data_IF_127504848623
#
_entry.id   IF_127504848623
#
_cell.length_a   1.000
_cell.length_b   1.000
_cell.length_c   1.000
_cell.angle_alpha   90.00
_cell.angle_beta   90.00
_cell.angle_gamma   90.00
#
_symmetry.space_group_name_H-M   'P 1'
#
loop_
_entity.id
_entity.type
_entity.pdbx_description
1 polymer ?
#
# COMPACT_ATOMS: atom_id res chain seq x y z
N UNK A 1 -13.01 5.71 17.24
CA UNK A 1 -12.37 5.78 16.23
C UNK A 1 -12.29 7.29 16.11
N UNK A 2 -11.52 8.39 15.91
CA UNK A 2 -11.51 10.02 16.38
C UNK A 2 -12.15 10.39 14.39
N UNK A 3 -11.99 9.68 13.78
CA UNK A 3 -11.96 10.04 12.31
C UNK A 3 -13.61 9.49 11.45
N UNK A 4 -14.42 8.41 12.19
CA UNK A 4 -15.27 8.23 12.07
C UNK A 4 -15.22 6.67 10.39
N UNK A 5 -14.46 6.72 10.53
CA UNK A 5 -13.53 5.85 9.03
C UNK A 5 -14.18 4.39 9.76
N UNK A 6 -14.36 3.45 8.85
CA UNK A 6 -14.41 1.47 8.85
C UNK A 6 -12.84 1.09 9.44
N UNK A 7 -12.63 0.44 9.64
CA UNK A 7 -11.25 -0.38 9.09
C UNK A 7 -11.46 -1.30 8.28
N UNK A 8 -10.29 -0.90 7.25
CA UNK A 8 -9.96 -1.31 5.95
C UNK A 8 -9.48 -3.18 5.96
N UNK A 9 -9.71 -4.07 5.00
CA UNK A 9 -9.23 -5.12 5.42
C UNK A 9 -8.20 -5.09 4.30
N UNK A 10 -7.11 -5.67 4.72
CA UNK A 10 -5.63 -6.20 4.26
C UNK A 10 -5.72 -6.81 2.72
N UNK A 11 -5.62 -5.87 1.62
CA UNK A 11 -5.37 -5.87 0.19
C UNK A 11 -5.43 -7.74 -0.37
N UNK A 12 -4.50 -7.80 0.36
CA UNK A 12 -4.19 -9.09 0.21
C UNK A 12 -5.22 -10.47 0.36
N UNK A 13 -5.86 -10.48 1.24
CA UNK A 13 -7.14 -10.98 1.50
C UNK A 13 -8.09 -11.10 0.65
N UNK A 14 -7.68 -12.11 0.02
CA UNK A 14 -8.97 -12.68 -1.32
C UNK A 14 -10.01 -12.93 -0.90
N UNK A 15 -10.32 -13.09 0.12
CA UNK A 15 -11.95 -13.43 0.52
C UNK A 15 -12.55 -11.98 1.28
N UNK A 16 -11.94 -11.20 1.25
CA UNK A 16 -12.25 -9.91 1.81
C UNK A 16 -13.51 -9.29 0.86
N UNK A 17 -14.15 -8.49 1.51
CA UNK A 17 -15.49 -7.37 0.47
C UNK A 17 -14.76 -6.21 1.30
N UNK A 18 -14.22 -5.27 0.15
CA UNK A 18 -13.64 -4.43 -0.27
C UNK A 18 -14.48 -2.81 -0.31
N UNK A 19 -15.70 -2.81 0.04
CA UNK A 19 -16.83 -1.77 -0.15
C UNK A 19 -16.34 -0.30 0.36
N UNK A 20 -15.94 -1.24 1.97
CA UNK A 20 -15.27 0.10 2.71
C UNK A 20 -13.60 0.89 1.94
N UNK A 21 -13.28 0.21 1.21
CA UNK A 21 -11.52 0.29 0.80
C UNK A 21 -10.93 -0.73 0.90
N UNK A 22 -9.86 -0.82 1.01
CA UNK A 22 -8.56 -1.87 1.29
C UNK A 22 -7.28 -0.73 1.55
N UNK A 23 -6.71 -1.91 2.68
CA UNK A 23 -5.65 -1.22 3.15
C UNK A 23 -4.27 -2.45 2.22
N UNK A 24 -3.68 -1.10 1.87
CA UNK A 24 -2.40 -2.03 1.29
C UNK A 24 -1.15 -1.92 1.92
N UNK A 25 -1.08 -1.17 2.90
CA UNK A 25 0.18 -1.19 3.97
C UNK A 25 0.90 -2.51 4.28
N UNK A 26 2.11 -2.72 4.31
CA UNK A 26 2.90 -3.81 5.09
C UNK A 26 3.37 -3.36 5.86
N UNK A 27 3.94 -4.31 7.56
CA UNK A 27 4.27 -3.45 8.29
C UNK A 27 5.85 -3.80 7.85
N UNK A 28 6.84 -3.12 8.22
CA UNK A 28 8.03 -3.22 7.67
C UNK A 28 8.60 -2.97 6.00
N UNK A 29 7.74 -2.38 5.40
CA UNK A 29 7.86 -2.14 4.05
C UNK A 29 8.89 -0.73 3.88
N UNK A 30 9.25 -0.50 3.06
CA UNK A 30 10.43 -0.14 2.56
C UNK A 30 10.00 0.93 1.27
N UNK A 31 10.29 2.44 1.39
CA UNK A 31 10.26 3.19 0.58
C UNK A 31 10.94 3.21 -0.60
N UNK A 32 12.21 2.62 -0.92
CA UNK A 32 12.68 2.18 -1.79
C UNK A 32 12.60 0.36 -2.25
N UNK A 33 12.47 -0.27 -3.53
CA UNK A 33 12.91 -1.66 -3.83
C UNK A 33 13.81 -2.25 -2.33
N UNK A 34 13.20 -3.22 -2.42
CA UNK A 34 14.31 -4.31 -1.89
C UNK A 34 15.75 -4.33 -2.45
N UNK A 35 15.69 -4.47 -3.65
CA UNK A 35 16.58 -4.66 -4.69
C UNK A 35 17.86 -3.57 -4.58
N UNK A 36 17.68 -2.10 -4.62
CA UNK A 36 18.08 -0.99 -4.05
C UNK A 36 18.67 -0.94 -2.81
N UNK A 37 17.78 -1.39 -1.96
CA UNK A 37 18.64 -1.37 -0.53
C UNK A 37 19.69 -2.82 -0.10
N UNK A 38 19.40 -3.86 -1.04
CA UNK A 38 20.35 -4.74 -1.26
C UNK A 38 21.57 -4.07 -1.75
N UNK A 39 21.36 -3.99 -2.84
CA UNK A 39 22.47 -2.56 -3.64
C UNK A 39 23.41 -2.42 -2.56
N UNK A 40 22.71 -1.63 -1.35
CA UNK A 40 23.63 -0.81 -0.86
C UNK A 40 23.82 -1.61 0.63
N UNK A 41 24.30 -2.92 0.45
CA UNK A 41 24.29 -4.47 1.61
C UNK A 41 22.98 -3.49 3.11
N UNK A 42 22.13 -3.10 2.58
CA UNK A 42 20.76 -2.95 3.80
C UNK A 42 19.83 -4.16 3.04
N UNK A 43 19.19 -4.89 4.26
CA UNK A 43 18.70 -5.85 4.07
C UNK A 43 17.35 -5.90 4.72
N UNK A 44 16.46 -6.34 4.41
CA UNK A 44 15.03 -6.36 5.31
C UNK A 44 14.67 -7.90 5.25
N UNK A 45 14.81 -8.35 6.98
CA UNK A 45 14.21 -9.27 6.75
C UNK A 45 12.82 -9.60 7.64
N UNK A 46 11.75 -8.47 7.24
CA UNK A 46 10.10 -8.54 7.52
C UNK A 46 9.55 -9.02 6.23
N UNK A 47 9.83 -8.17 4.87
CA UNK A 47 9.44 -8.64 3.77
C UNK A 47 10.07 -7.65 2.92
N UNK A 48 9.55 -8.45 1.56
CA UNK A 48 10.13 -8.06 0.69
C UNK A 48 8.71 -6.76 -0.26
N UNK A 49 7.79 -6.56 0.30
CA UNK A 49 7.27 -5.61 0.01
C UNK A 49 7.72 -4.39 0.08
N UNK A 50 7.97 -3.02 -0.81
CA UNK A 50 8.36 -1.93 -1.05
C UNK A 50 7.00 -1.02 -1.63
N UNK A 51 7.00 0.06 -1.03
CA UNK A 51 5.73 0.88 -1.69
C UNK A 51 5.65 1.03 -3.20
N UNK A 52 6.35 0.79 -4.00
CA UNK A 52 6.41 0.32 -5.24
C UNK A 52 5.59 -0.75 -5.80
N UNK A 53 5.44 -2.34 -5.29
CA UNK A 53 4.52 -2.60 -4.62
C UNK A 53 3.32 -2.44 -4.18
N UNK A 54 3.37 -1.86 -3.09
CA UNK A 54 1.75 -1.44 -2.53
C UNK A 54 0.96 -0.08 -3.69
N UNK A 55 1.99 0.40 -4.19
CA UNK A 55 1.08 1.32 -5.47
C UNK A 55 0.54 0.41 -6.54
N UNK A 56 1.39 -1.06 -6.92
CA UNK A 56 1.29 -1.37 -7.85
C UNK A 56 -0.42 -2.70 -7.46
N UNK A 57 -0.65 -2.65 -6.45
CA UNK A 57 -1.49 -3.12 -5.86
C UNK A 57 -2.87 -2.57 -5.49
N UNK A 58 -2.22 -1.36 -5.23
CA UNK A 58 -3.52 -0.61 -5.41
C UNK A 58 -4.20 0.31 -6.94
N UNK A 59 -3.15 0.01 -8.00
CA UNK A 59 -3.39 0.71 -9.54
C UNK A 59 -4.59 -0.81 -9.62
N UNK A 60 -3.67 -2.26 -9.75
CA UNK A 60 -4.25 -3.40 -9.48
C UNK A 60 -6.16 -3.35 -8.94
N UNK A 61 -6.02 -3.08 -8.29
CA UNK A 61 -7.09 -2.67 -7.59
C UNK A 61 -8.25 -1.69 -8.20
N UNK A 62 -7.73 -0.15 -8.73
CA UNK A 62 -8.78 0.63 -9.33
C UNK A 62 -8.90 0.03 -10.60
N UNK A 63 -7.94 -0.97 -11.48
CA UNK A 63 -8.23 -1.68 -12.38
C UNK A 63 -9.10 -2.67 -12.46
N UNK A 64 -9.79 -3.45 -11.26
CA UNK A 64 -10.90 -4.22 -11.52
C UNK A 64 -11.50 -3.51 -10.44
N UNK A 65 -12.03 -2.32 -10.18
CA UNK A 65 -13.37 -1.63 -9.60
C UNK A 65 -13.95 -0.97 -10.36
N UNK A 66 -12.57 -0.56 -11.70
CA UNK A 66 -13.54 0.27 -12.60
C UNK A 66 -13.28 -0.34 -13.96
N UNK A 67 -14.92 -0.09 -14.66
CA UNK A 67 -14.94 -0.37 -15.78
C UNK A 67 -13.83 0.39 -17.30
N UNK A 68 -14.04 1.58 -16.92
CA UNK A 68 -13.45 2.85 -17.33
C UNK A 68 -13.02 3.95 -16.55
N UNK A 69 -12.55 5.25 -17.16
CA UNK A 69 -11.97 6.32 -16.57
C UNK A 69 -12.98 7.29 -15.73
N UNK A 70 -14.36 7.24 -16.57
CA UNK A 70 -15.61 8.10 -15.98
C UNK A 70 -15.55 6.99 -14.89
N UNK A 71 -16.11 6.08 -14.85
CA UNK A 71 -16.52 4.89 -13.77
C UNK A 71 -15.83 5.16 -12.34
N UNK A 72 -14.27 5.36 -12.71
CA UNK A 72 -13.41 5.09 -11.58
C UNK A 72 -13.35 6.44 -11.23
N UNK A 73 -13.67 7.58 -12.17
CA UNK A 73 -13.43 9.07 -11.06
C UNK A 73 -14.86 9.14 -10.22
N UNK A 74 -15.86 8.58 -10.70
CA UNK A 74 -17.72 8.65 -10.07
C UNK A 74 -17.57 7.80 -8.71
N UNK A 75 -16.18 6.67 -8.83
CA UNK A 75 -16.18 5.47 -7.94
C UNK A 75 -15.64 5.97 -6.34
N UNK A 76 -14.43 6.94 -6.98
CA UNK A 76 -13.06 7.21 -6.34
C UNK A 76 -13.66 8.90 -6.06
N UNK A 77 -14.72 9.44 -6.19
CA UNK A 77 -14.08 11.39 -6.45
C UNK A 77 -14.52 11.60 -4.76
N UNK A 78 -15.13 10.86 -3.96
CA UNK A 78 -15.25 10.46 -2.47
C UNK A 78 -14.33 9.69 -1.80
N UNK A 79 -13.57 9.04 -2.48
CA UNK A 79 -12.30 8.14 -1.54
C UNK A 79 -11.28 8.95 -1.38
N UNK A 80 -10.74 8.58 0.16
CA UNK A 80 -9.71 9.30 1.10
C UNK A 80 -8.62 8.14 0.75
N UNK A 81 -7.59 9.21 0.00
CA UNK A 81 -5.98 8.09 -0.30
C UNK A 81 -5.00 8.51 0.42
N UNK A 82 -4.70 7.55 1.10
CA UNK A 82 -3.57 8.05 2.75
C UNK A 82 -2.47 6.92 2.44
N UNK A 83 -1.12 7.76 2.54
CA UNK A 83 0.13 7.20 1.92
C UNK A 83 1.20 7.83 3.32
N UNK A 84 1.66 7.34 3.36
CA UNK A 84 2.39 7.33 4.78
C UNK A 84 2.38 6.37 6.04
N UNK A 85 3.15 6.45 7.04
CA UNK A 85 4.83 6.87 6.59
C UNK A 85 5.59 6.42 5.58
N UNK A 86 6.43 7.23 5.31
CA UNK A 86 6.96 6.36 3.81
C UNK A 86 9.15 6.48 4.61
N UNK A 87 9.64 5.34 4.29
CA UNK A 87 11.30 5.89 4.20
C UNK A 87 11.78 5.17 5.47
N UNK A 88 10.72 5.27 6.95
CA UNK A 88 11.49 4.77 8.23
C UNK A 88 12.05 3.98 8.54
N UNK A 89 11.97 2.43 7.72
CA UNK A 89 12.37 1.27 7.69
C UNK A 89 13.59 1.27 6.58
N UNK A 90 13.62 1.71 5.62
CA UNK A 90 15.12 2.35 5.20
C UNK A 90 16.08 2.73 5.49
N UNK A 91 15.70 3.32 6.59
CA UNK A 91 16.82 3.90 7.26
C UNK A 91 17.01 3.04 8.98
N UNK A 92 15.88 2.74 9.49
CA UNK A 92 16.07 1.43 10.54
C UNK A 92 16.60 0.22 10.20
N UNK A 93 16.68 -0.08 8.75
CA UNK A 93 17.14 -1.35 8.32
C UNK A 93 18.78 -1.09 8.34
N UNK A 94 19.51 -0.39 8.21
CA UNK A 94 20.58 -0.03 7.67
C UNK A 94 21.04 0.60 8.79
N UNK A 95 20.58 0.85 9.85
CA UNK A 95 21.21 1.14 11.55
C UNK A 95 21.14 0.42 12.35
N UNK A 96 19.53 -0.45 12.54
CA UNK A 96 19.98 -1.56 13.37
C UNK A 96 20.03 -2.65 12.95
#
# INVERSE_FOLDING_TARGET
>A
MAAGLPLLQPYKNTAADFVHGANFAVAGSTALPSRVLESKKIFNPVTTSSLDIQLDWMSSHFDSTCVDHRDCTEKLHHALFMVGEIGGNDYNYAIF
#
